data_IF_341987064425
#
_entry.id   IF_341987064425
#
_cell.length_a   1.000
_cell.length_b   1.000
_cell.length_c   1.000
_cell.angle_alpha   90.00
_cell.angle_beta   90.00
_cell.angle_gamma   90.00
#
_symmetry.space_group_name_H-M   'P 1'
#
loop_
_entity.id
_entity.type
_entity.pdbx_description
1 polymer ?
#
# COMPACT_ATOMS: atom_id res chain seq x y z
N UNK A 1 -6.48 -52.22 60.77
CA UNK A 1 -6.73 -51.98 58.85
C UNK A 1 -8.45 -51.48 58.94
N UNK A 2 -8.40 -50.80 59.29
CA UNK A 2 -9.62 -49.81 59.22
C UNK A 2 -10.01 -48.29 58.92
N UNK A 3 -8.89 -48.32 58.01
CA UNK A 3 -8.93 -46.71 56.67
C UNK A 3 -9.51 -47.07 55.91
N UNK A 4 -9.17 -47.97 55.41
CA UNK A 4 -9.62 -48.78 53.65
C UNK A 4 -11.32 -48.87 53.26
N UNK A 5 -12.33 -48.29 54.27
CA UNK A 5 -13.49 -48.83 53.98
C UNK A 5 -14.38 -47.39 54.58
N UNK A 6 -13.66 -46.29 55.30
CA UNK A 6 -14.04 -45.01 55.44
C UNK A 6 -13.81 -44.32 54.51
N UNK A 7 -12.39 -44.26 53.81
CA UNK A 7 -12.28 -43.01 52.86
C UNK A 7 -12.71 -43.83 51.36
N UNK A 8 -13.17 -45.01 51.56
CA UNK A 8 -12.98 -45.78 50.28
C UNK A 8 -13.67 -44.72 49.21
N UNK A 9 -14.95 -43.79 49.49
CA UNK A 9 -15.65 -42.93 48.54
C UNK A 9 -15.11 -41.82 48.35
N UNK A 10 -13.65 -40.82 49.42
CA UNK A 10 -13.57 -39.61 49.02
C UNK A 10 -12.75 -40.16 47.96
N UNK A 11 -11.67 -41.50 48.32
CA UNK A 11 -10.37 -42.29 46.85
C UNK A 11 -11.34 -42.29 45.74
N UNK A 12 -12.29 -42.86 45.47
CA UNK A 12 -13.18 -42.77 44.11
C UNK A 12 -13.52 -41.54 44.01
N UNK A 13 -13.78 -40.72 44.74
CA UNK A 13 -13.97 -38.75 44.21
C UNK A 13 -12.77 -38.28 43.67
N UNK A 14 -11.45 -38.53 44.51
CA UNK A 14 -10.05 -37.91 43.95
C UNK A 14 -9.60 -38.43 43.15
N UNK A 15 -9.86 -39.76 42.81
CA UNK A 15 -9.18 -40.74 41.50
C UNK A 15 -10.26 -40.25 40.34
N UNK A 16 -11.53 -39.84 40.40
CA UNK A 16 -12.09 -39.56 39.58
C UNK A 16 -11.78 -38.00 38.99
N UNK A 17 -11.55 -37.47 39.93
CA UNK A 17 -10.64 -35.60 40.23
C UNK A 17 -9.40 -35.98 39.38
N UNK A 18 -8.57 -36.57 39.78
CA UNK A 18 -7.51 -36.58 39.07
C UNK A 18 -7.75 -37.28 37.31
N UNK A 19 -8.68 -37.99 37.05
CA UNK A 19 -8.47 -38.50 35.80
C UNK A 19 -9.44 -37.07 35.01
N UNK A 20 -10.32 -36.32 35.23
CA UNK A 20 -11.24 -35.49 34.86
C UNK A 20 -9.90 -34.20 34.75
N UNK A 21 -8.82 -34.02 35.85
CA UNK A 21 -8.04 -32.89 35.53
C UNK A 21 -7.02 -33.96 34.46
N UNK A 22 -6.67 -34.63 34.46
CA UNK A 22 -5.81 -35.41 33.39
C UNK A 22 -6.57 -35.30 31.62
N UNK A 23 -7.59 -35.44 31.73
CA UNK A 23 -8.68 -35.10 30.65
C UNK A 23 -8.63 -34.09 30.21
N UNK A 24 -9.19 -32.83 30.97
CA UNK A 24 -8.97 -31.59 31.13
C UNK A 24 -7.78 -30.96 30.36
N UNK A 25 -6.50 -31.33 30.81
CA UNK A 25 -4.56 -31.12 30.46
C UNK A 25 -4.84 -31.86 29.42
N UNK A 26 -5.15 -32.86 28.70
CA UNK A 26 -5.27 -33.51 27.60
C UNK A 26 -5.81 -32.55 26.21
N UNK A 27 -7.23 -32.26 26.81
CA UNK A 27 -7.77 -31.48 25.67
C UNK A 27 -7.59 -30.12 25.44
N UNK A 28 -6.95 -29.61 26.79
CA UNK A 28 -6.48 -28.32 26.36
C UNK A 28 -4.90 -27.94 25.41
N UNK A 29 -4.62 -28.86 25.36
CA UNK A 29 -3.49 -28.64 24.33
C UNK A 29 -4.35 -28.02 23.07
N UNK A 30 -3.67 -27.41 22.78
CA UNK A 30 -3.84 -26.68 21.15
C UNK A 30 -3.38 -27.28 20.40
N UNK A 31 -3.97 -27.98 19.52
CA UNK A 31 -4.33 -28.82 18.20
C UNK A 31 -3.42 -27.83 17.09
N UNK A 32 -2.43 -27.71 16.45
CA UNK A 32 -1.87 -26.59 15.83
C UNK A 32 -3.04 -26.53 14.50
N UNK A 33 -3.93 -25.65 14.54
CA UNK A 33 -4.53 -25.49 13.78
C UNK A 33 -3.52 -25.02 12.65
N UNK A 34 -3.40 -25.76 11.47
CA UNK A 34 -2.65 -25.01 10.11
C UNK A 34 -4.15 -23.79 9.93
N UNK A 35 -3.98 -22.64 10.02
CA UNK A 35 -5.55 -21.85 9.49
C UNK A 35 -4.83 -21.53 8.23
N UNK A 36 -5.68 -22.13 7.39
CA UNK A 36 -5.84 -21.92 6.05
C UNK A 36 -5.87 -20.29 6.01
N UNK A 37 -6.74 -19.43 6.63
CA UNK A 37 -6.77 -17.98 6.49
C UNK A 37 -5.92 -17.63 7.73
N UNK A 38 -4.53 -17.35 7.07
CA UNK A 38 -3.52 -15.96 7.54
C UNK A 38 -3.63 -14.56 7.01
N UNK A 39 -4.40 -13.92 7.84
CA UNK A 39 -4.48 -12.52 7.82
C UNK A 39 -3.35 -12.18 7.70
N UNK A 40 -3.28 -11.26 6.80
CA UNK A 40 -1.68 -10.92 6.13
C UNK A 40 -1.82 -9.29 6.85
N UNK A 41 -1.44 -9.45 8.15
CA UNK A 41 -1.30 -7.92 9.02
C UNK A 41 -0.15 -7.54 8.31
N UNK A 42 -0.68 -6.86 7.30
CA UNK A 42 0.66 -5.35 6.57
C UNK A 42 0.99 -4.93 7.66
N UNK A 43 2.27 -5.17 9.02
CA UNK A 43 2.78 -4.13 9.70
C UNK A 43 3.30 -3.16 8.62
N UNK A 44 2.91 -1.74 8.69
CA UNK A 44 3.69 -0.70 7.45
C UNK A 44 5.37 -1.09 7.41
N UNK A 45 5.32 -1.49 6.50
CA UNK A 45 7.14 -1.98 6.22
C UNK A 45 8.24 -0.94 6.30
N UNK A 46 9.17 -1.24 6.63
CA UNK A 46 10.06 -0.11 6.57
C UNK A 46 9.93 0.90 5.85
N UNK A 47 8.96 0.95 4.41
CA UNK A 47 9.13 1.76 3.27
C UNK A 47 8.02 2.64 3.79
N UNK A 48 6.95 2.63 4.46
CA UNK A 48 5.66 3.23 4.87
C UNK A 48 6.31 4.20 5.98
N UNK A 49 7.44 4.00 6.60
CA UNK A 49 7.86 5.29 7.91
C UNK A 49 9.04 5.92 6.95
N UNK A 50 9.48 5.88 6.09
CA UNK A 50 10.07 6.18 4.90
C UNK A 50 9.50 7.14 4.32
N UNK A 51 8.03 7.17 4.14
CA UNK A 51 7.21 7.66 2.90
C UNK A 51 7.02 8.85 4.18
N UNK A 52 6.53 8.44 5.80
CA UNK A 52 5.60 9.03 6.30
C UNK A 52 6.68 10.11 6.91
N UNK A 53 8.03 10.05 6.89
CA UNK A 53 9.11 10.49 7.66
C UNK A 53 9.39 11.99 6.73
N UNK A 54 9.30 11.11 4.96
CA UNK A 54 9.53 12.19 4.11
C UNK A 54 8.58 13.42 3.71
N UNK A 55 7.17 13.18 4.20
CA UNK A 55 5.86 13.35 4.27
C UNK A 55 6.02 14.87 4.93
N UNK A 56 6.38 14.37 6.56
CA UNK A 56 6.50 15.49 7.52
C UNK A 56 7.50 16.41 7.14
N UNK A 57 8.61 15.62 6.51
CA UNK A 57 9.54 17.17 6.12
C UNK A 57 9.08 17.46 5.00
N UNK A 58 8.69 17.24 4.32
CA UNK A 58 7.81 18.15 2.98
C UNK A 58 7.05 18.94 3.95
N UNK A 59 6.11 18.65 4.82
CA UNK A 59 5.52 19.81 5.45
C UNK A 59 6.08 21.02 6.34
N UNK A 60 7.27 20.60 6.87
CA UNK A 60 8.37 21.91 7.33
C UNK A 60 8.69 22.55 6.40
N UNK A 61 8.65 22.31 5.44
CA UNK A 61 9.48 23.01 3.79
C UNK A 61 8.03 23.98 3.89
N UNK A 62 8.21 25.55 4.19
CA UNK A 62 7.30 25.93 3.85
C UNK A 62 8.20 27.33 3.37
N UNK A 63 7.90 27.50 2.15
CA UNK A 63 9.00 28.33 0.66
C UNK A 63 8.25 29.89 0.92
N UNK A 64 9.17 30.66 1.80
CA UNK A 64 8.94 31.34 2.34
C UNK A 64 9.21 32.46 0.98
N UNK A 65 8.85 33.78 0.53
CA UNK A 65 9.10 34.38 -0.85
C UNK A 65 10.27 35.03 -0.38
N UNK A 66 10.77 35.36 0.55
CA UNK A 66 11.61 36.28 1.13
C UNK A 66 12.95 36.13 -0.06
N UNK A 67 13.13 35.21 -0.40
CA UNK A 67 14.33 34.99 -1.38
C UNK A 67 14.23 36.00 -2.65
N UNK A 68 12.91 36.68 -3.32
CA UNK A 68 12.47 37.33 -3.97
C UNK A 68 12.85 38.55 -3.42
N UNK A 69 13.11 39.34 -2.27
CA UNK A 69 13.09 40.20 -1.80
C UNK A 69 14.80 40.96 -1.48
N UNK A 70 15.97 39.57 -1.66
CA UNK A 70 16.78 39.68 -2.20
C UNK A 70 17.82 40.36 -2.94
N UNK A 71 18.35 41.68 -2.82
CA UNK A 71 18.92 42.60 -4.22
C UNK A 71 19.42 41.59 -5.07
N UNK A 72 20.20 40.52 -5.05
CA UNK A 72 20.90 39.31 -5.99
C UNK A 72 19.53 39.36 -6.72
N UNK A 73 18.45 38.60 -5.89
CA UNK A 73 17.40 38.44 -7.40
C UNK A 73 16.31 39.61 -8.20
N UNK A 74 16.42 40.48 -7.08
CA UNK A 74 15.82 41.65 -7.82
C UNK A 74 16.82 42.50 -9.18
N UNK A 75 17.89 42.25 -8.82
CA UNK A 75 18.99 42.43 -9.82
C UNK A 75 18.95 41.19 -11.20
N UNK A 76 18.50 40.14 -10.81
CA UNK A 76 18.52 39.18 -12.05
C UNK A 76 17.79 39.89 -13.15
N UNK A 77 18.38 39.72 -14.42
CA UNK A 77 17.99 40.40 -15.34
C UNK A 77 17.14 39.27 -16.11
N UNK A 78 16.27 38.43 -16.52
CA UNK A 78 16.05 37.71 -17.40
C UNK A 78 16.32 37.97 -18.98
N UNK A 79 17.08 37.10 -19.50
CA UNK A 79 17.90 36.84 -21.05
C UNK A 79 17.12 35.92 -21.99
N UNK A 80 15.83 35.99 -21.81
CA UNK A 80 14.58 35.60 -21.95
C UNK A 80 14.96 36.06 -24.19
N UNK A 81 14.92 35.54 -25.26
CA UNK A 81 14.85 36.04 -26.34
C UNK A 81 13.12 36.01 -26.93
N UNK A 82 12.62 36.63 -27.54
CA UNK A 82 11.66 37.10 -28.41
C UNK A 82 11.82 36.00 -29.31
N UNK A 83 10.73 34.54 -29.22
CA UNK A 83 11.17 33.73 -30.33
C UNK A 83 10.13 34.06 -31.63
N UNK A 84 10.44 34.94 -32.11
CA UNK A 84 9.64 35.46 -34.12
C UNK A 84 8.91 33.57 -34.09
N UNK A 85 7.92 33.31 -34.37
CA UNK A 85 6.80 32.42 -34.87
C UNK A 85 7.35 32.29 -36.38
N UNK A 86 8.12 31.29 -36.52
CA UNK A 86 8.27 30.78 -37.79
C UNK A 86 7.27 30.55 -38.54
N UNK A 87 7.18 30.85 -39.91
CA UNK A 87 6.29 30.64 -41.27
C UNK A 87 6.04 28.89 -41.07
N UNK A 88 4.81 28.53 -41.55
CA UNK A 88 4.48 26.95 -41.18
C UNK A 88 4.94 26.21 -42.19
N UNK A 89 5.99 25.36 -42.26
CA UNK A 89 6.93 24.87 -43.10
C UNK A 89 6.21 24.27 -44.91
N UNK A 90 6.76 23.28 -45.73
CA UNK A 90 6.19 22.95 -46.56
C UNK A 90 5.03 21.68 -46.17
N UNK A 91 4.16 21.55 -46.64
CA UNK A 91 3.57 20.34 -46.54
C UNK A 91 4.11 18.90 -47.08
N UNK A 92 3.99 18.36 -45.72
CA UNK A 92 4.65 17.15 -45.33
C UNK A 92 4.46 16.00 -47.58
N UNK A 93 5.18 15.90 -47.98
CA UNK A 93 5.52 15.52 -49.27
C UNK A 93 4.75 13.83 -48.60
N UNK A 94 5.18 13.26 -48.15
CA UNK A 94 4.75 12.00 -47.65
C UNK A 94 3.44 11.71 -46.54
N UNK A 95 2.86 13.05 -46.64
CA UNK A 95 1.58 12.52 -46.11
C UNK A 95 1.09 11.33 -46.81
N UNK A 96 -0.18 10.66 -45.88
CA UNK A 96 -0.98 9.66 -46.38
C UNK A 96 -2.14 10.51 -47.62
N UNK A 97 -2.60 10.42 -48.52
CA UNK A 97 -3.51 11.21 -49.24
C UNK A 97 -4.90 10.13 -48.88
N UNK A 98 -5.27 11.63 -48.29
CA UNK A 98 -6.84 11.37 -47.82
C UNK A 98 -7.09 11.91 -46.35
N UNK A 99 -6.21 11.87 -45.60
CA UNK A 99 -6.08 12.64 -44.52
C UNK A 99 -6.02 14.21 -44.29
N UNK A 100 -7.47 14.89 -44.69
CA UNK A 100 -7.43 16.74 -44.24
C UNK A 100 -6.87 16.22 -42.73
N UNK A 101 -6.11 17.13 -42.42
CA UNK A 101 -5.67 17.18 -41.20
C UNK A 101 -6.86 18.39 -40.29
N UNK A 102 -8.12 17.35 -40.36
CA UNK A 102 -9.22 17.98 -38.60
C UNK A 102 -8.90 16.50 -38.34
N UNK A 103 -8.20 16.97 -37.26
CA UNK A 103 -7.85 16.75 -36.01
C UNK A 103 -9.64 17.08 -34.88
N UNK A 104 -10.35 16.04 -35.61
CA UNK A 104 -11.17 15.50 -34.51
C UNK A 104 -11.51 14.39 -34.05
N UNK A 105 -10.81 13.94 -32.88
CA UNK A 105 -10.88 12.84 -31.67
C UNK A 105 -12.20 12.34 -32.49
N UNK A 106 -12.08 11.29 -33.03
CA UNK A 106 -12.70 9.98 -32.29
C UNK A 106 -12.49 8.72 -32.15
N UNK A 107 -12.24 8.08 -30.90
CA UNK A 107 -12.64 6.73 -30.96
C UNK A 107 -11.20 5.34 -31.49
N UNK A 108 -10.33 5.08 -30.87
CA UNK A 108 -9.56 3.91 -30.42
C UNK A 108 -10.81 2.58 -30.99
N UNK A 109 -11.20 2.45 -31.79
CA UNK A 109 -12.26 0.93 -31.86
C UNK A 109 -11.84 0.34 -32.98
N UNK A 110 -10.37 0.10 -33.03
CA UNK A 110 -9.84 -1.41 -34.26
C UNK A 110 -9.51 -2.01 -33.03
N UNK A 111 -10.52 -2.91 -32.67
CA UNK A 111 -10.88 -4.07 -32.30
C UNK A 111 -12.12 -4.46 -31.98
N UNK A 112 -12.65 -4.96 -32.85
CA UNK A 112 -14.29 -6.13 -32.43
C UNK A 112 -13.68 -7.72 -32.85
N UNK A 113 -13.56 -8.32 -31.87
CA UNK A 113 -13.17 -9.62 -31.90
C UNK A 113 -14.52 -9.96 -32.97
N UNK A 114 -14.13 -10.56 -33.88
CA UNK A 114 -15.23 -11.55 -34.96
C UNK A 114 -15.86 -12.64 -33.82
N UNK A 115 -17.41 -13.03 -33.74
CA UNK A 115 -17.44 -14.40 -33.34
C UNK A 115 -17.53 -15.01 -34.22
#
# INVERSE_FOLDING_TARGET
MGFFSKYKTYLFIAGGALIAIGVWWGFSAETPSDSLLTTERVEGGPADKALVDTLLQLRSVTLSGTIFSDPAFILLQDFGTQIIPEPIGRPNPFAPLGVSATSSTVGNKLFTPRR
#
